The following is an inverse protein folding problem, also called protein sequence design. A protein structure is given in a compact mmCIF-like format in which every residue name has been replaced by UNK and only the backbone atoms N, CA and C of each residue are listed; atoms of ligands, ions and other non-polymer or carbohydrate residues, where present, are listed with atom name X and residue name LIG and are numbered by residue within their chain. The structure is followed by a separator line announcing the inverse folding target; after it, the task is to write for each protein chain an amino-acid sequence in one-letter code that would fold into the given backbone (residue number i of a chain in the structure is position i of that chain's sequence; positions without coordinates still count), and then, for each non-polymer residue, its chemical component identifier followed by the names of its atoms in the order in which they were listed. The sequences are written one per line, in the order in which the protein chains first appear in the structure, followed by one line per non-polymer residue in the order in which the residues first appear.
data_IF_600157140937
#
_entry.id   IF_600157140937
#
_cell.length_a   1.000
_cell.length_b   1.000
_cell.length_c   1.000
_cell.angle_alpha   90.00
_cell.angle_beta   90.00
_cell.angle_gamma   90.00
#
_symmetry.space_group_name_H-M   'P 1'
#
loop_
_entity.id
_entity.type
_entity.pdbx_description
1 polymer ?
#
# COMPACT_ATOMS: atom_id res chain seq x y z
N UNK A 1 -19.64 5.28 19.36
CA UNK A 1 -19.71 4.56 17.50
C UNK A 1 -17.98 4.60 17.40
N UNK A 2 -17.09 3.59 17.18
CA UNK A 2 -15.92 3.63 17.17
C UNK A 2 -15.55 4.35 15.54
N UNK A 3 -14.75 4.94 15.36
CA UNK A 3 -14.74 5.87 14.01
C UNK A 3 -13.93 4.08 13.39
N UNK A 4 -14.34 4.11 12.11
CA UNK A 4 -13.29 3.25 11.53
C UNK A 4 -12.45 3.77 10.54
N UNK A 5 -11.16 3.10 10.63
CA UNK A 5 -10.04 3.63 10.64
C UNK A 5 -9.68 3.59 9.15
N UNK A 6 -9.72 4.32 8.08
CA UNK A 6 -9.53 3.99 6.82
C UNK A 6 -7.91 3.22 6.43
N UNK A 7 -8.00 1.84 5.98
CA UNK A 7 -7.18 1.61 5.77
C UNK A 7 -6.21 1.35 4.23
N UNK A 8 -5.17 1.86 4.94
CA UNK A 8 -4.26 1.95 3.30
C UNK A 8 -2.71 1.04 2.91
N UNK A 9 -2.90 -0.41 2.38
CA UNK A 9 -1.98 -1.16 2.13
C UNK A 9 -0.88 -0.27 0.94
N UNK A 10 0.35 0.08 1.35
CA UNK A 10 1.17 0.63 0.26
C UNK A 10 2.26 -1.15 0.12
N UNK A 11 2.42 -1.37 -1.60
CA UNK A 11 3.08 -2.13 -1.74
C UNK A 11 4.53 -1.73 -2.02
N UNK A 12 5.26 -2.45 -1.52
CA UNK A 12 6.89 -2.32 -1.48
C UNK A 12 7.36 -2.68 -0.24
N UNK A 13 8.65 -2.96 -0.36
CA UNK A 13 9.78 -3.21 0.26
C UNK A 13 10.74 -2.38 1.37
N UNK A 14 9.94 -1.74 2.38
CA UNK A 14 10.23 -0.45 3.15
C UNK A 14 11.81 -0.97 3.35
N UNK A 15 12.36 0.34 2.73
CA UNK A 15 13.79 0.72 3.12
C UNK A 15 13.64 2.30 4.08
N UNK A 16 14.32 2.41 4.91
CA UNK A 16 14.63 3.40 5.85
C UNK A 16 15.43 4.31 5.13
N UNK A 17 16.38 3.89 4.26
CA UNK A 17 17.29 5.17 4.26
C UNK A 17 16.67 5.54 2.83
N UNK A 18 15.19 5.04 2.15
CA UNK A 18 15.11 5.67 1.04
C UNK A 18 14.14 6.87 1.69
N UNK A 19 14.35 7.76 1.05
CA UNK A 19 13.46 9.11 1.26
C UNK A 19 11.91 8.84 0.82
N UNK A 20 11.89 8.60 -0.61
CA UNK A 20 10.84 8.43 -1.09
C UNK A 20 9.80 7.50 -0.05
N UNK A 21 9.91 6.94 0.97
CA UNK A 21 9.41 6.10 1.68
C UNK A 21 8.94 6.58 2.90
N UNK A 22 9.66 7.27 3.45
CA UNK A 22 9.54 8.50 4.67
C UNK A 22 8.18 9.68 4.18
N UNK A 23 8.59 10.02 2.29
CA UNK A 23 7.52 10.84 1.76
C UNK A 23 6.12 10.35 1.73
N UNK A 24 5.84 9.01 1.62
CA UNK A 24 4.87 8.20 1.30
C UNK A 24 4.00 8.15 2.57
N UNK A 25 4.71 7.98 3.78
CA UNK A 25 4.07 8.05 5.16
C UNK A 25 3.45 9.27 5.41
N UNK A 26 4.18 10.17 5.08
CA UNK A 26 4.15 11.58 5.59
C UNK A 26 2.88 12.38 4.55
N UNK A 27 3.12 12.06 3.59
CA UNK A 27 1.77 12.15 2.30
C UNK A 27 0.51 11.98 3.28
N UNK A 28 0.32 10.47 3.43
CA UNK A 28 -0.94 9.60 4.17
C UNK A 28 -1.01 10.71 5.25
N UNK A 29 0.05 10.91 6.13
CA UNK A 29 -0.48 11.67 8.03
C UNK A 29 -1.01 12.77 7.39
N UNK A 30 -0.29 13.84 6.45
CA UNK A 30 -0.76 14.62 5.89
C UNK A 30 -2.34 14.79 5.52
N UNK A 31 -2.39 14.03 4.28
CA UNK A 31 -4.05 13.53 4.11
C UNK A 31 -4.85 13.23 5.07
N UNK A 32 -4.47 12.48 6.15
CA UNK A 32 -5.51 11.97 6.81
C UNK A 32 -6.05 13.40 7.77
N UNK A 33 -4.76 14.24 8.51
CA UNK A 33 -4.79 15.33 9.14
C UNK A 33 -6.24 16.56 8.66
N UNK A 34 -5.57 16.77 7.27
CA UNK A 34 -6.19 17.44 6.18
C UNK A 34 -7.74 17.28 5.98
N UNK A 35 -8.06 16.06 6.40
CA UNK A 35 -9.24 15.48 6.42
C UNK A 35 -10.10 14.90 7.54
N UNK A 36 -9.69 15.22 8.27
CA UNK A 36 -9.81 14.86 9.76
C UNK A 36 -10.72 13.28 9.95
N UNK A 37 -9.97 12.26 9.36
CA UNK A 37 -9.76 11.16 9.11
C UNK A 37 -8.74 10.16 9.93
N UNK A 38 -9.28 9.15 10.63
CA UNK A 38 -8.39 8.36 11.09
C UNK A 38 -7.35 7.33 9.66
N UNK A 39 -6.61 7.38 9.47
CA UNK A 39 -5.89 6.16 8.26
C UNK A 39 -4.62 5.57 9.23
N UNK A 40 -5.50 4.22 8.84
CA UNK A 40 -3.97 3.05 8.94
C UNK A 40 -3.01 2.86 7.92
N UNK A 41 -1.76 2.89 7.88
CA UNK A 41 -1.18 2.64 6.56
C UNK A 41 0.25 1.75 7.65
N UNK A 42 -0.14 0.44 6.25
CA UNK A 42 0.47 -0.39 6.27
C UNK A 42 1.69 -0.84 5.25
N UNK A 43 2.60 -1.45 5.49
CA UNK A 43 3.56 -2.02 4.48
C UNK A 43 4.00 -3.23 4.17
N UNK A 44 3.31 -3.25 2.78
CA UNK A 44 3.05 -4.94 2.76
C UNK A 44 4.63 -5.31 1.87
N UNK A 45 5.50 -6.16 2.21
CA UNK A 45 6.55 -6.73 1.47
C UNK A 45 6.41 -7.34 0.39
N UNK A 46 6.91 -7.03 -0.77
CA UNK A 46 6.75 -7.97 -2.58
C UNK A 46 6.70 -9.21 -2.10
N UNK A 47 7.35 -9.92 -1.81
CA UNK A 47 7.57 -11.14 -1.47
C UNK A 47 6.51 -11.76 -0.12
N UNK A 48 5.79 -11.33 0.27
CA UNK A 48 4.42 -11.76 0.84
C UNK A 48 2.95 -11.55 -0.38
N UNK A 49 3.28 -10.76 -0.89
CA UNK A 49 2.44 -11.13 -1.87
C UNK A 49 2.79 -11.79 -3.50
N UNK A 50 3.59 -12.63 -3.06
CA UNK A 50 4.05 -13.40 -4.61
C UNK A 50 2.97 -15.29 -4.17
N UNK A 51 1.78 -15.32 -5.12
CA UNK A 51 1.20 -16.69 -5.00
C UNK A 51 -0.04 -16.72 -4.48
N UNK A 52 -0.64 -17.38 -3.86
CA UNK A 52 -1.96 -17.90 -3.36
C UNK A 52 -2.13 -17.18 -2.09
N UNK A 53 -3.51 -16.19 -1.85
CA UNK A 53 -3.26 -15.59 -0.99
C UNK A 53 -3.52 -13.62 -1.24
N UNK A 54 -2.47 -13.16 -2.18
CA UNK A 54 -2.56 -11.87 -2.36
C UNK A 54 -3.93 -11.32 -2.23
N UNK A 55 -5.03 -11.97 -2.98
CA UNK A 55 -6.34 -11.20 -2.76
C UNK A 55 -6.87 -11.08 -1.43
N UNK A 56 -6.81 -12.22 -0.64
CA UNK A 56 -7.40 -12.24 1.17
C UNK A 56 -6.37 -10.98 1.95
N UNK A 57 -4.69 -10.81 1.54
CA UNK A 57 -4.41 -9.64 2.06
C UNK A 57 -4.78 -8.57 1.58
N UNK A 58 -5.09 -8.01 -0.28
CA UNK A 58 -4.91 -6.63 -0.20
C UNK A 58 -6.66 -6.40 -0.11
N UNK A 59 -7.62 -7.11 -0.31
CA UNK A 59 -8.79 -7.02 0.43
C UNK A 59 -8.73 -6.08 1.69
N UNK A 60 -8.18 -6.25 2.28
CA UNK A 60 -8.23 -5.85 3.97
C UNK A 60 -8.18 -4.14 3.73
N UNK A 61 -7.68 -3.68 2.86
CA UNK A 61 -7.52 -2.34 2.82
C UNK A 61 -8.60 -1.69 1.58
N UNK A 62 -8.64 -0.73 2.07
CA UNK A 62 -9.64 0.49 0.90
C UNK A 62 -8.95 1.16 0.40
N UNK A 63 -7.81 1.41 0.00
CA UNK A 63 -6.85 1.88 -0.60
C UNK A 63 -5.40 1.22 -0.93
N UNK A 64 -4.91 0.65 -2.27
CA UNK A 64 -3.57 0.42 -2.41
C UNK A 64 -2.84 1.49 -3.02
N UNK A 65 -1.05 1.27 -2.67
CA UNK A 65 -0.14 2.51 -2.72
C UNK A 65 0.94 1.94 -3.34
N UNK A 66 1.06 1.58 -4.69
CA UNK A 66 2.55 1.00 -5.20
C UNK A 66 4.11 1.86 -5.38
N UNK A 67 4.85 1.91 -4.16
CA UNK A 67 5.80 2.39 -3.66
C UNK A 67 6.79 2.68 -4.53
N UNK A 68 7.63 3.47 -4.54
CA UNK A 68 8.97 3.70 -5.57
C UNK A 68 9.87 2.91 -5.01
N UNK A 69 10.57 2.09 -5.52
CA UNK A 69 11.95 1.92 -4.80
C UNK A 69 12.60 0.62 -5.60
N UNK A 70 12.37 0.18 -7.06
CA UNK A 70 13.02 -0.82 -7.54
C UNK A 70 14.91 -1.27 -7.65
N UNK A 71 14.93 -2.03 -7.30
CA UNK A 71 13.88 -3.21 -7.25
C UNK A 71 13.38 -3.86 -6.35
N UNK A 72 12.34 -4.33 -6.50
CA UNK A 72 11.41 -5.08 -5.45
C UNK A 72 12.14 -6.59 -4.94
N UNK A 73 11.61 -6.37 -3.44
CA UNK A 73 13.08 -8.01 -3.11
C UNK A 73 12.06 -8.86 -4.02
N UNK A 74 10.75 -8.98 -4.47
CA UNK A 74 9.90 -9.85 -5.53
C UNK A 74 9.06 -8.60 -6.18
N UNK A 75 9.65 -9.08 -7.54
CA UNK A 75 9.09 -8.57 -8.77
C UNK A 75 7.62 -8.84 -8.95
N UNK A 76 7.64 -10.52 -8.84
CA UNK A 76 6.32 -11.30 -8.75
C UNK A 76 5.10 -10.81 -7.94
N UNK A 77 5.34 -10.66 -6.74
CA UNK A 77 5.08 -10.05 -5.62
C UNK A 77 4.26 -8.63 -6.05
N UNK A 78 5.23 -7.60 -6.70
CA UNK A 78 4.48 -6.27 -6.74
C UNK A 78 4.00 -6.46 -8.17
N UNK A 79 4.17 -7.09 -9.45
CA UNK A 79 3.12 -7.29 -10.37
C UNK A 79 1.99 -7.96 -10.28
N UNK A 80 2.07 -8.55 -9.34
CA UNK A 80 0.52 -9.83 -8.83
C UNK A 80 -0.54 -8.46 -8.01
N UNK A 81 0.28 -7.83 -6.85
CA UNK A 81 -0.95 -6.50 -6.23
C UNK A 81 -0.78 -5.90 -7.11
N UNK A 82 -0.46 -5.66 -8.36
CA UNK A 82 -0.44 -4.30 -8.98
C UNK A 82 -2.23 -4.58 -10.00
N UNK A 83 -1.77 -5.60 -10.59
CA UNK A 83 -2.64 -6.19 -11.20
C UNK A 83 -3.87 -6.90 -10.95
N UNK A 84 -3.49 -7.49 -9.07
CA UNK A 84 -5.02 -7.52 -8.50
C UNK A 84 -5.56 -6.11 -8.51
N UNK A 85 -4.93 -5.00 -8.19
CA UNK A 85 -5.73 -3.84 -7.63
C UNK A 85 -6.37 -3.10 -8.99
N UNK A 86 -5.45 -3.07 -10.08
CA UNK A 86 -5.78 -2.55 -11.43
C UNK A 86 -7.15 -3.52 -11.86
N UNK A 87 -7.10 -4.46 -11.83
CA UNK A 87 -8.42 -5.46 -12.29
C UNK A 87 -9.30 -5.32 -12.00
N UNK A 88 -10.10 -4.44 -10.36
CA UNK A 88 -10.79 -4.49 -10.41
C UNK A 88 -10.90 -2.89 -10.17
N UNK A 89 -12.36 -2.55 -9.72
CA UNK A 89 -12.14 -0.82 -9.87
C UNK A 89 -11.79 -0.48 -8.23
N UNK A 90 -11.04 -1.09 -7.77
CA UNK A 90 -10.52 -0.56 -6.33
C UNK A 90 -9.25 0.78 -6.08
N UNK A 91 -9.15 1.63 -4.98
CA UNK A 91 -8.66 2.53 -5.19
C UNK A 91 -7.02 1.98 -5.12
N UNK A 92 -6.62 2.91 -6.45
CA UNK A 92 -4.80 2.46 -6.43
C UNK A 92 -4.38 3.84 -6.65
N UNK A 93 -3.48 3.84 -6.25
CA UNK A 93 -2.03 4.89 -6.65
C UNK A 93 -0.70 4.43 -7.10
N UNK A 94 0.01 4.81 -7.60
CA UNK A 94 1.32 4.86 -7.71
C UNK A 94 2.13 5.91 -8.27
N UNK A 95 3.42 5.72 -7.92
CA UNK A 95 4.39 7.16 -7.74
C UNK A 95 5.34 6.54 -8.65
#
# INVERSE_FOLDING_TARGET
MVAQSVRVGIIGDFNPVFRSHHAINSALEHAANRLSVDVETVWLPTPALSGRGVHEILANYDGRWAASGSPYDSLDGALAAIQFARTRNWPFVST
#
